data_IF_794809475163
#
_entry.id   IF_794809475163
#
_cell.length_a   1.000
_cell.length_b   1.000
_cell.length_c   1.000
_cell.angle_alpha   90.00
_cell.angle_beta   90.00
_cell.angle_gamma   90.00
#
_symmetry.space_group_name_H-M   'P 1'
#
loop_
_entity.id
_entity.type
_entity.pdbx_description
1 polymer ?
#
# COMPACT_ATOMS: atom_id res chain seq x y z
N UNK A 1 -24.55 14.47 -4.30
CA UNK A 1 -23.34 13.82 -5.64
C UNK A 1 -22.77 12.65 -4.93
N UNK A 2 -22.37 12.90 -3.47
CA UNK A 2 -21.47 12.10 -2.75
C UNK A 2 -22.08 10.84 -2.27
N UNK A 3 -23.33 10.62 -1.60
CA UNK A 3 -24.02 9.30 -1.39
C UNK A 3 -23.54 8.25 -2.66
N UNK A 4 -24.11 8.79 -3.77
CA UNK A 4 -23.97 7.64 -4.76
C UNK A 4 -22.33 7.27 -5.24
N UNK A 5 -21.78 7.83 -5.32
CA UNK A 5 -20.30 7.82 -5.71
C UNK A 5 -19.98 6.53 -4.09
N UNK A 6 -20.07 6.90 -2.92
CA UNK A 6 -20.02 6.07 -1.70
C UNK A 6 -20.44 4.83 -1.85
N UNK A 7 -21.70 4.44 -2.20
CA UNK A 7 -22.46 3.36 -2.33
C UNK A 7 -21.50 2.54 -3.87
N UNK A 8 -21.42 3.58 -4.61
CA UNK A 8 -21.14 2.54 -6.15
C UNK A 8 -19.67 1.98 -5.57
N UNK A 9 -18.97 2.69 -4.89
CA UNK A 9 -17.33 2.07 -4.24
C UNK A 9 -17.27 1.45 -3.53
N UNK A 10 -18.67 0.87 -2.50
CA UNK A 10 -18.64 0.51 -1.57
C UNK A 10 -19.02 -0.98 -2.38
N UNK A 11 -19.86 -0.84 -2.94
CA UNK A 11 -20.65 -2.44 -3.92
C UNK A 11 -19.16 -2.71 -5.05
N UNK A 12 -18.35 -1.35 -5.39
CA UNK A 12 -16.85 -2.33 -6.60
C UNK A 12 -16.23 -3.17 -5.13
N UNK A 13 -15.86 -3.00 -4.44
CA UNK A 13 -15.05 -3.37 -3.00
C UNK A 13 -15.73 -4.57 -2.55
N UNK A 14 -16.97 -4.93 -2.46
CA UNK A 14 -17.87 -5.73 -1.99
C UNK A 14 -17.84 -6.76 -3.26
N UNK A 15 -17.99 -6.57 -4.30
CA UNK A 15 -18.21 -7.56 -5.22
C UNK A 15 -16.45 -8.06 -5.83
N UNK A 16 -15.31 -7.05 -5.59
CA UNK A 16 -14.32 -7.24 -5.42
C UNK A 16 -13.60 -8.71 -4.51
N UNK A 17 -14.15 -8.42 -3.47
CA UNK A 17 -14.10 -9.12 -2.30
C UNK A 17 -14.82 -10.71 -2.10
N UNK A 18 -15.82 -10.46 -2.99
CA UNK A 18 -16.66 -11.50 -3.32
C UNK A 18 -16.15 -12.65 -4.52
N UNK A 19 -15.56 -11.84 -5.18
CA UNK A 19 -14.68 -12.85 -6.41
C UNK A 19 -13.59 -13.01 -6.14
N UNK A 20 -12.82 -12.69 -5.39
CA UNK A 20 -11.71 -13.31 -4.66
C UNK A 20 -11.57 -14.80 -4.00
N UNK A 21 -13.21 -14.13 -2.96
CA UNK A 21 -13.30 -15.38 -2.05
C UNK A 21 -13.94 -16.00 -2.63
N UNK A 22 -14.68 -16.47 -3.67
CA UNK A 22 -15.51 -17.60 -4.95
C UNK A 22 -14.41 -17.81 -6.28
N UNK A 23 -13.13 -17.12 -6.05
CA UNK A 23 -12.14 -17.59 -6.71
C UNK A 23 -11.71 -19.33 -6.21
N UNK A 24 -11.60 -20.38 -7.30
CA UNK A 24 -10.69 -21.12 -7.42
C UNK A 24 -9.72 -21.47 -6.48
N UNK A 25 -9.04 -20.28 -6.31
CA UNK A 25 -7.77 -19.82 -5.75
C UNK A 25 -7.88 -20.13 -4.42
N UNK A 26 -8.69 -19.82 -3.99
CA UNK A 26 -8.95 -19.85 -2.02
C UNK A 26 -9.10 -21.64 -2.04
N UNK A 27 -9.85 -22.33 -2.62
CA UNK A 27 -10.41 -23.92 -2.29
C UNK A 27 -9.08 -24.94 -2.85
N UNK A 28 -8.36 -24.56 -3.63
CA UNK A 28 -6.86 -24.98 -4.03
C UNK A 28 -6.19 -25.43 -2.67
N UNK A 29 -6.16 -25.07 -1.93
CA UNK A 29 -5.10 -25.66 -0.30
C UNK A 29 -4.76 -27.26 -0.20
N UNK A 30 -6.22 -27.94 -0.48
CA UNK A 30 -6.04 -29.35 -0.66
C UNK A 30 -4.99 -30.52 -1.08
N UNK A 31 -4.40 -29.55 -1.85
CA UNK A 31 -3.46 -30.52 -3.07
C UNK A 31 -2.16 -29.64 -3.44
N UNK A 32 -1.40 -30.21 -2.25
CA UNK A 32 0.13 -29.72 -2.49
C UNK A 32 0.67 -30.44 -2.78
N UNK A 33 0.49 -31.77 -3.40
CA UNK A 33 1.84 -32.68 -4.17
C UNK A 33 2.14 -32.31 -5.13
N UNK A 34 3.91 -32.26 -4.45
CA UNK A 34 4.83 -32.18 -5.50
C UNK A 34 5.09 -30.37 -6.58
N UNK A 35 6.66 -30.00 -6.13
CA UNK A 35 6.54 -28.54 -6.55
C UNK A 35 6.93 -28.90 -7.95
N UNK A 36 5.83 -28.56 -8.94
CA UNK A 36 5.41 -28.38 -10.29
C UNK A 36 6.33 -26.99 -10.48
N UNK A 37 6.70 -26.49 -11.75
CA UNK A 37 6.88 -25.25 -12.24
C UNK A 37 6.15 -23.86 -11.95
N UNK A 38 4.88 -24.84 -12.56
CA UNK A 38 3.74 -23.80 -12.07
C UNK A 38 3.67 -23.26 -10.54
N UNK A 39 3.67 -23.80 -9.60
CA UNK A 39 3.49 -23.67 -8.68
C UNK A 39 4.69 -22.72 -8.34
N UNK A 40 5.69 -22.66 -8.63
CA UNK A 40 7.05 -21.40 -8.37
C UNK A 40 6.13 -20.52 -9.17
N UNK A 41 5.93 -20.26 -10.31
CA UNK A 41 5.48 -18.91 -11.13
C UNK A 41 4.21 -18.62 -10.21
N UNK A 42 3.18 -18.92 -9.75
CA UNK A 42 2.14 -18.32 -8.89
C UNK A 42 2.40 -17.70 -7.84
N UNK A 43 3.64 -18.79 -7.35
CA UNK A 43 3.96 -17.89 -5.76
C UNK A 43 5.02 -16.73 -6.52
N UNK A 44 5.64 -16.58 -7.28
CA UNK A 44 6.13 -15.07 -7.18
C UNK A 44 5.50 -14.27 -8.29
N UNK A 45 4.57 -14.90 -9.06
CA UNK A 45 3.22 -13.98 -9.46
C UNK A 45 2.55 -13.06 -8.22
N UNK A 46 2.52 -13.95 -7.32
CA UNK A 46 1.69 -13.38 -6.41
C UNK A 46 2.35 -12.36 -5.35
N UNK A 47 3.99 -12.61 -5.30
CA UNK A 47 4.59 -12.06 -4.24
C UNK A 47 4.80 -10.86 -5.37
N UNK A 48 4.91 -10.64 -6.55
CA UNK A 48 5.00 -9.29 -7.16
C UNK A 48 3.78 -8.70 -7.25
N UNK A 49 2.44 -9.02 -7.15
CA UNK A 49 1.81 -8.64 -6.93
C UNK A 49 0.75 -7.66 -5.66
N UNK A 50 1.58 -8.82 -4.53
CA UNK A 50 1.60 -8.29 -3.25
C UNK A 50 2.42 -7.21 -3.40
N UNK A 51 3.95 -6.97 -3.12
CA UNK A 51 4.99 -5.97 -3.62
C UNK A 51 4.48 -5.09 -3.90
N UNK A 52 3.49 -4.52 -5.71
CA UNK A 52 3.34 -3.57 -6.25
C UNK A 52 2.41 -3.10 -5.18
N UNK A 53 1.14 -3.68 -4.89
CA UNK A 53 0.10 -3.26 -4.10
C UNK A 53 0.54 -2.57 -2.61
N UNK A 54 1.54 -3.37 -1.82
CA UNK A 54 1.61 -2.78 -0.69
C UNK A 54 2.37 -0.90 -1.00
N UNK A 55 3.80 -1.17 -1.79
CA UNK A 55 4.29 0.45 -1.92
C UNK A 55 2.93 1.41 -2.51
N UNK A 56 2.50 0.92 -3.74
CA UNK A 56 1.30 1.50 -4.45
C UNK A 56 0.51 1.98 -2.96
N UNK A 57 -0.15 1.29 -2.47
CA UNK A 57 -1.31 2.04 -1.73
C UNK A 57 -0.23 2.72 -0.42
N UNK A 58 0.65 2.70 -0.10
CA UNK A 58 1.42 3.10 1.15
C UNK A 58 1.56 4.30 0.36
N UNK A 59 2.03 4.56 -0.74
CA UNK A 59 2.92 6.36 -1.37
C UNK A 59 1.26 6.82 -1.70
N UNK A 60 0.01 6.61 -1.95
CA UNK A 60 -0.85 7.01 -2.32
C UNK A 60 -1.15 7.84 -0.63
N UNK A 61 -1.06 7.23 0.66
CA UNK A 61 -1.48 7.35 1.76
C UNK A 61 -0.56 8.54 2.61
N UNK A 62 1.01 8.46 1.90
CA UNK A 62 1.80 9.61 2.17
C UNK A 62 1.56 10.51 1.47
N UNK A 63 1.85 10.27 0.01
CA UNK A 63 1.32 11.37 -0.70
C UNK A 63 0.46 12.70 -0.42
N UNK A 64 -0.77 11.89 0.29
CA UNK A 64 -1.75 12.85 0.54
C UNK A 64 -1.50 13.55 1.35
N UNK A 65 -0.68 13.05 2.49
CA UNK A 65 -0.72 13.67 4.11
C UNK A 65 0.43 14.83 4.14
N UNK A 66 1.63 14.41 3.17
CA UNK A 66 2.44 15.61 2.06
C UNK A 66 1.82 16.94 1.90
N UNK A 67 1.07 16.14 0.76
CA UNK A 67 0.65 17.43 0.10
C UNK A 67 -0.55 18.57 1.14
N UNK A 68 -1.67 17.66 1.78
CA UNK A 68 -2.17 18.08 2.74
C UNK A 68 -1.20 18.97 3.94
N UNK A 69 -0.21 18.47 4.57
CA UNK A 69 0.78 19.80 5.16
C UNK A 69 1.45 20.59 4.17
N UNK A 70 1.84 20.42 3.35
CA UNK A 70 2.31 21.47 2.19
C UNK A 70 0.90 22.45 2.55
N UNK A 71 -0.25 22.33 1.81
CA UNK A 71 -1.15 23.49 1.33
C UNK A 71 -1.35 23.95 2.77
N UNK A 72 -1.46 23.51 3.95
CA UNK A 72 -1.32 24.03 4.95
C UNK A 72 -0.47 24.80 5.73
N UNK A 73 0.76 24.71 5.37
CA UNK A 73 2.55 25.73 5.53
C UNK A 73 2.51 26.43 4.59
N UNK A 74 1.84 26.77 3.58
CA UNK A 74 1.47 27.72 2.73
C UNK A 74 0.71 28.92 2.96
N UNK A 75 -0.72 28.38 3.45
CA UNK A 75 -1.13 29.36 4.13
C UNK A 75 -1.42 30.21 5.50
N UNK A 76 -0.42 29.23 6.28
CA UNK A 76 -0.12 29.58 7.09
C UNK A 76 1.46 30.72 6.93
N UNK A 77 2.17 30.76 6.43
CA UNK A 77 2.86 31.29 5.80
C UNK A 77 2.70 32.84 5.12
N UNK A 78 1.72 32.73 4.26
CA UNK A 78 1.15 33.22 3.89
C UNK A 78 0.02 34.62 4.68
N UNK A 79 -0.56 34.04 5.93
CA UNK A 79 -1.15 35.04 6.95
C UNK A 79 0.02 35.18 7.74
N UNK A 80 1.24 34.52 8.00
CA UNK A 80 1.83 34.81 9.29
C UNK A 80 3.42 34.65 8.96
N UNK A 81 3.72 35.88 8.02
CA UNK A 81 5.23 35.77 7.27
C UNK A 81 6.41 35.90 8.51
N UNK A 82 6.04 36.80 9.68
CA UNK A 82 7.34 36.60 10.53
C UNK A 82 7.38 35.66 11.29
N UNK A 83 6.48 34.38 11.26
CA UNK A 83 7.10 33.18 12.15
C UNK A 83 7.02 31.85 11.17
N UNK A 84 7.69 32.17 9.64
CA UNK A 84 8.02 30.95 8.18
C UNK A 84 8.62 30.28 9.23
N UNK A 85 9.72 30.54 9.86
CA UNK A 85 10.83 29.58 9.99
C UNK A 85 10.33 28.01 10.90
N UNK A 86 9.36 28.76 11.95
CA UNK A 86 8.46 27.95 12.76
C UNK A 86 7.57 26.87 12.01
N UNK A 87 6.88 27.51 11.12
CA UNK A 87 5.56 26.87 10.43
C UNK A 87 6.34 25.83 10.08
N UNK A 88 7.96 26.18 8.78
CA UNK A 88 8.60 24.76 7.97
C UNK A 88 9.21 24.22 8.68
N UNK A 89 9.16 24.12 10.07
CA UNK A 89 9.35 23.03 10.78
C UNK A 89 8.78 21.95 11.03
N UNK A 90 7.50 22.56 11.83
CA UNK A 90 6.15 22.10 12.08
C UNK A 90 5.71 20.99 10.82
N UNK A 91 5.78 21.71 9.71
CA UNK A 91 5.58 21.38 8.12
C UNK A 91 6.64 19.63 7.95
N UNK A 92 7.70 20.24 8.00
CA UNK A 92 9.04 18.89 8.13
C UNK A 92 8.50 17.63 8.63
N UNK A 93 8.60 17.72 10.38
CA UNK A 93 8.54 17.22 10.78
C UNK A 93 6.67 16.28 10.75
N UNK A 94 5.70 16.85 10.18
CA UNK A 94 4.88 16.08 10.20
C UNK A 94 4.48 15.44 8.36
N UNK A 95 5.20 16.20 8.07
CA UNK A 95 5.90 15.03 6.63
C UNK A 95 6.69 14.12 6.68
N UNK A 96 7.71 14.40 7.62
CA UNK A 96 8.66 13.21 7.68
C UNK A 96 8.03 11.57 8.67
N UNK A 97 6.68 12.56 9.55
CA UNK A 97 6.03 11.41 9.76
C UNK A 97 5.22 10.34 8.64
N UNK A 98 4.48 11.07 8.36
CA UNK A 98 3.51 10.52 6.81
C UNK A 98 4.65 9.87 5.68
N UNK A 99 6.35 10.32 5.35
CA UNK A 99 6.67 9.48 4.44
C UNK A 99 7.53 7.95 5.61
N UNK A 100 6.86 8.21 6.63
CA UNK A 100 7.15 6.99 7.47
C UNK A 100 6.37 5.74 7.16
N UNK A 101 5.15 5.83 6.77
CA UNK A 101 4.27 4.75 6.35
C UNK A 101 4.80 4.72 4.94
N UNK A 102 5.18 5.06 4.42
CA UNK A 102 5.86 4.67 2.24
C UNK A 102 7.05 4.19 2.56
N UNK A 103 7.73 4.43 3.78
CA UNK A 103 9.35 3.84 3.94
C UNK A 103 8.76 2.15 4.22
N UNK A 104 7.83 2.27 5.31
CA UNK A 104 7.50 0.45 6.03
C UNK A 104 6.77 -0.11 4.35
N UNK A 105 6.09 0.33 3.80
CA UNK A 105 5.85 -0.12 2.74
C UNK A 105 6.74 -0.77 1.67
N UNK A 106 7.23 -0.08 0.98
CA UNK A 106 8.89 0.25 0.83
C UNK A 106 9.19 -0.62 1.04
N UNK A 107 10.01 -1.69 2.56
CA UNK A 107 11.04 -2.32 3.56
C UNK A 107 9.73 -3.58 2.82
N UNK A 108 8.22 -3.94 2.75
CA UNK A 108 7.42 -4.71 2.77
C UNK A 108 7.86 -5.49 1.80
N UNK A 109 7.50 -4.48 0.83
CA UNK A 109 7.44 -4.85 -0.78
C UNK A 109 9.50 -5.29 -0.80
N UNK A 110 10.25 -4.56 -0.59
CA UNK A 110 11.07 -4.87 -0.80
C UNK A 110 11.70 -6.32 -0.19
N UNK A 111 11.29 -6.68 1.16
CA UNK A 111 11.50 -8.27 1.74
C UNK A 111 10.28 -9.43 0.54
N UNK A 112 9.23 -8.97 -0.16
CA UNK A 112 8.64 -9.70 -0.60
C UNK A 112 9.03 -10.11 -2.16
N UNK A 113 9.88 -9.20 -2.24
CA UNK A 113 10.80 -9.29 -3.74
C UNK A 113 12.33 -9.64 -3.27
N UNK A 114 12.82 -9.86 -2.54
CA UNK A 114 14.38 -10.13 -1.90
C UNK A 114 15.02 -10.76 -1.25
N UNK A 115 14.08 -10.93 -0.23
CA UNK A 115 14.16 -11.41 1.04
C UNK A 115 12.73 -12.26 1.60
N UNK A 116 12.78 -12.98 0.82
CA UNK A 116 10.84 -13.67 1.64
C UNK A 116 10.87 -14.98 2.00
N UNK A 117 10.65 -15.01 3.32
CA UNK A 117 11.19 -16.02 3.86
C UNK A 117 10.33 -17.19 3.61
N UNK A 118 9.38 -17.23 3.13
CA UNK A 118 8.27 -18.15 2.35
C UNK A 118 8.71 -19.19 1.48
N UNK A 119 10.28 -18.55 0.38
CA UNK A 119 10.93 -18.97 -0.60
C UNK A 119 11.21 -20.35 -0.40
N UNK A 120 11.16 -20.57 0.99
CA UNK A 120 12.29 -22.03 1.48
C UNK A 120 10.83 -22.76 1.64
N UNK A 121 9.75 -22.65 2.27
CA UNK A 121 8.27 -23.34 2.30
C UNK A 121 7.81 -23.85 0.81
N UNK A 122 8.42 -23.11 -0.31
CA UNK A 122 7.36 -23.58 -1.51
C UNK A 122 8.21 -24.08 -2.52
N UNK A 123 10.01 -23.56 -2.19
CA UNK A 123 11.40 -23.78 -3.29
C UNK A 123 11.78 -25.17 -2.91
N UNK A 124 11.55 -25.32 -1.29
CA UNK A 124 12.58 -26.34 -0.95
C UNK A 124 13.73 -25.86 -0.18
#
# INVERSE_FOLDING_TARGET
MSQKFTKNLLTVFTVMIVLLLASPIVFAAEVIPAADASAKATFAVGAMIAAGLAIGIGAVGAGMGIGNAASGACQAVGRNPGVQGKIMMTMLVGMAMAESIAIYALVVSLVLLFANPYVSYFLG
#
